data_IF_415408640843
#
_entry.id   IF_415408640843
#
_cell.length_a   1.000
_cell.length_b   1.000
_cell.length_c   1.000
_cell.angle_alpha   90.00
_cell.angle_beta   90.00
_cell.angle_gamma   90.00
#
_symmetry.space_group_name_H-M   'P 1'
#
loop_
_entity.id
_entity.type
_entity.pdbx_description
1 polymer ?
#
# COMPACT_ATOMS: atom_id res chain seq x y z
N UNK A 1 46.81 14.64 -57.90
CA UNK A 1 46.64 13.38 -57.90
C UNK A 1 46.91 13.05 -56.84
N UNK A 2 46.19 11.23 -56.44
CA UNK A 2 46.61 10.43 -54.90
C UNK A 2 45.51 11.15 -54.29
N UNK A 3 44.22 10.64 -54.01
CA UNK A 3 43.29 9.73 -54.33
C UNK A 3 43.92 8.66 -52.40
N UNK A 4 42.99 8.39 -52.20
CA UNK A 4 42.84 7.48 -50.66
C UNK A 4 42.34 8.18 -49.32
N UNK A 5 40.92 8.01 -48.79
CA UNK A 5 40.09 7.32 -49.21
C UNK A 5 38.66 7.37 -48.08
N UNK A 6 37.68 7.39 -48.60
CA UNK A 6 36.35 7.61 -47.45
C UNK A 6 36.32 6.29 -46.73
N UNK A 7 37.12 5.99 -45.34
CA UNK A 7 36.89 4.93 -44.69
C UNK A 7 37.38 5.41 -43.02
N UNK A 8 36.11 6.61 -42.26
CA UNK A 8 36.44 6.70 -40.73
C UNK A 8 34.93 7.48 -40.71
N UNK A 9 33.90 7.50 -41.40
CA UNK A 9 32.89 8.17 -40.93
C UNK A 9 32.38 7.06 -40.02
N UNK A 10 32.65 5.90 -39.76
CA UNK A 10 32.00 4.86 -39.39
C UNK A 10 32.38 3.92 -37.98
N UNK A 11 32.90 4.82 -37.24
CA UNK A 11 33.56 3.93 -36.25
C UNK A 11 34.09 5.33 -34.94
N UNK A 12 32.66 5.58 -34.35
CA UNK A 12 32.37 6.26 -33.16
C UNK A 12 31.11 6.88 -32.78
N UNK A 13 30.39 6.46 -33.86
CA UNK A 13 28.79 6.67 -33.08
C UNK A 13 28.41 5.79 -31.68
N UNK A 14 29.15 5.86 -30.53
CA UNK A 14 28.99 4.66 -30.20
C UNK A 14 29.64 5.55 -28.43
N UNK A 15 29.58 6.59 -28.40
CA UNK A 15 29.36 7.46 -26.86
C UNK A 15 28.28 8.11 -26.93
N UNK A 16 27.02 7.86 -27.65
CA UNK A 16 25.52 8.01 -27.78
C UNK A 16 25.38 7.07 -26.07
N UNK A 17 26.15 6.57 -25.10
CA UNK A 17 25.33 5.99 -24.31
C UNK A 17 24.72 7.11 -23.60
N UNK A 18 23.27 7.21 -23.10
CA UNK A 18 22.77 7.80 -22.21
C UNK A 18 23.48 7.13 -20.91
N UNK A 19 24.13 7.60 -20.40
CA UNK A 19 24.47 7.44 -18.65
C UNK A 19 22.56 6.93 -18.21
N UNK A 20 22.77 5.65 -18.25
CA UNK A 20 21.14 5.30 -17.40
C UNK A 20 21.32 6.14 -16.35
N UNK A 21 20.98 7.48 -16.59
CA UNK A 21 19.85 7.86 -14.44
C UNK A 21 19.10 7.03 -14.62
N UNK A 22 19.60 5.93 -13.44
CA UNK A 22 18.37 5.54 -12.52
C UNK A 22 17.81 6.88 -12.19
N UNK A 23 16.84 6.96 -12.70
CA UNK A 23 15.43 7.53 -12.51
C UNK A 23 15.05 6.97 -11.56
N UNK A 24 15.68 7.50 -9.75
CA UNK A 24 14.81 7.22 -8.76
C UNK A 24 13.42 8.24 -9.18
N UNK A 25 12.77 7.71 -9.90
CA UNK A 25 11.44 8.10 -9.34
C UNK A 25 10.74 8.29 -8.30
N UNK A 26 11.62 9.75 -7.43
CA UNK A 26 11.10 10.32 -6.60
C UNK A 26 9.35 10.23 -6.71
N UNK A 27 8.56 8.90 -6.60
CA UNK A 27 7.60 8.79 -6.46
C UNK A 27 6.90 10.22 -5.08
N UNK A 28 6.39 11.36 -5.96
CA UNK A 28 5.86 12.50 -4.80
C UNK A 28 4.55 11.92 -4.47
N UNK A 29 4.53 11.35 -3.88
CA UNK A 29 3.77 10.80 -2.80
C UNK A 29 2.37 11.42 -3.01
N UNK A 30 1.38 11.72 -3.06
CA UNK A 30 0.20 12.84 -2.98
C UNK A 30 -0.31 12.64 -1.50
N UNK A 31 0.44 13.92 -0.86
CA UNK A 31 0.16 13.66 1.03
C UNK A 31 -0.95 13.91 1.60
N UNK A 32 -1.92 14.34 0.43
CA UNK A 32 -3.38 14.30 0.93
C UNK A 32 -4.11 12.94 0.43
N UNK A 33 -3.98 11.95 0.05
CA UNK A 33 -4.22 10.91 0.23
C UNK A 33 -3.89 10.12 0.89
N UNK A 34 -2.33 10.20 0.85
CA UNK A 34 -1.91 9.53 2.00
C UNK A 34 -2.60 9.58 3.95
N UNK A 35 -2.67 10.60 4.14
CA UNK A 35 -3.31 11.55 5.15
C UNK A 35 -4.97 10.62 5.34
N UNK A 36 -5.34 11.01 4.00
CA UNK A 36 -6.74 10.41 3.89
C UNK A 36 -6.95 8.88 4.09
N UNK A 37 -5.78 7.86 4.17
CA UNK A 37 -5.98 6.36 4.03
C UNK A 37 -6.04 6.11 5.50
N UNK A 38 -4.47 6.69 6.24
CA UNK A 38 -4.31 7.17 7.49
C UNK A 38 -5.32 7.28 8.16
N UNK A 39 -6.29 8.47 8.26
CA UNK A 39 -7.20 8.66 8.74
C UNK A 39 -8.43 7.75 9.01
N UNK A 40 -8.60 6.85 7.91
CA UNK A 40 -9.96 6.07 7.39
C UNK A 40 -9.55 4.78 8.46
N UNK A 41 -7.84 4.50 8.45
CA UNK A 41 -7.33 3.12 9.31
C UNK A 41 -7.73 3.64 10.80
N UNK A 42 -7.25 4.48 11.21
CA UNK A 42 -7.44 4.77 12.23
C UNK A 42 -8.72 5.03 13.07
N UNK A 43 -9.75 5.38 12.38
CA UNK A 43 -10.60 5.55 12.87
C UNK A 43 -11.68 4.30 12.79
N UNK A 44 -11.17 3.22 11.60
CA UNK A 44 -11.14 1.42 12.07
C UNK A 44 -10.68 0.88 13.24
N UNK A 45 -9.54 0.86 13.36
CA UNK A 45 -8.53 0.88 14.65
C UNK A 45 -9.84 0.83 16.05
N UNK A 46 -9.95 2.19 16.30
CA UNK A 46 -10.83 2.60 17.22
C UNK A 46 -12.00 2.01 16.89
N UNK A 47 -12.90 1.82 16.08
CA UNK A 47 -13.60 1.17 16.04
C UNK A 47 -13.53 -0.47 16.61
N UNK A 48 -12.66 -0.75 16.07
CA UNK A 48 -12.23 -2.28 16.26
C UNK A 48 -11.77 -2.48 17.75
N UNK A 49 -11.03 -1.09 18.34
CA UNK A 49 -11.03 -1.27 20.18
C UNK A 49 -12.05 -0.86 20.85
N UNK A 50 -13.20 0.19 20.53
CA UNK A 50 -14.46 -0.11 21.03
C UNK A 50 -14.62 -1.33 21.27
N UNK A 51 -14.96 -2.45 20.49
CA UNK A 51 -15.30 -3.65 20.68
C UNK A 51 -14.92 -4.45 21.27
N UNK A 52 -13.73 -4.53 21.85
CA UNK A 52 -12.70 -5.12 23.06
C UNK A 52 -13.15 -5.22 24.33
N UNK A 53 -14.26 -4.01 24.38
CA UNK A 53 -14.94 -3.45 25.30
C UNK A 53 -15.96 -5.28 26.16
N UNK A 54 -16.65 -5.88 24.92
CA UNK A 54 -17.51 -7.35 25.11
C UNK A 54 -16.67 -7.85 25.18
N UNK A 55 -15.57 -8.06 25.75
CA UNK A 55 -14.66 -9.38 25.62
C UNK A 55 -14.81 -10.43 27.08
N UNK A 56 -15.48 -9.88 27.98
CA UNK A 56 -16.46 -10.52 29.00
C UNK A 56 -17.78 -10.39 29.45
N UNK A 57 -18.31 -10.07 27.92
CA UNK A 57 -20.20 -9.87 27.87
C UNK A 57 -20.57 -11.10 28.06
N UNK A 58 -22.24 -11.63 28.42
CA UNK A 58 -22.51 -12.73 29.16
C UNK A 58 -22.82 -13.47 27.49
N UNK A 59 -23.40 -12.55 26.41
CA UNK A 59 -23.26 -13.06 25.13
C UNK A 59 -22.10 -13.69 24.79
N UNK A 60 -22.45 -14.89 24.06
CA UNK A 60 -21.07 -15.65 23.32
C UNK A 60 -20.50 -14.97 21.98
N UNK A 61 -21.75 -14.55 21.47
CA UNK A 61 -21.76 -13.53 20.27
C UNK A 61 -20.89 -12.17 20.37
N UNK A 62 -21.08 -11.75 21.52
CA UNK A 62 -20.59 -10.41 21.57
C UNK A 62 -19.03 -10.42 22.00
N UNK A 63 -18.94 -11.91 22.66
CA UNK A 63 -17.53 -11.94 22.89
C UNK A 63 -16.19 -12.93 21.47
N UNK A 64 -17.36 -13.31 20.52
CA UNK A 64 -16.73 -13.94 19.32
C UNK A 64 -16.17 -12.37 18.62
N UNK A 65 -17.05 -11.53 18.41
CA UNK A 65 -17.01 -10.33 18.10
C UNK A 65 -15.69 -9.29 18.30
N UNK A 66 -15.93 -9.27 19.79
CA UNK A 66 -15.18 -8.65 20.24
C UNK A 66 -13.74 -9.50 20.14
N UNK A 67 -13.26 -10.90 20.41
CA UNK A 67 -11.75 -11.79 19.57
C UNK A 67 -11.77 -10.99 18.48
N UNK A 68 -12.74 -11.13 17.23
CA UNK A 68 -12.39 -11.09 15.44
C UNK A 68 -11.74 -9.39 15.73
N UNK A 69 -12.53 -8.62 16.27
CA UNK A 69 -12.31 -7.45 16.40
C UNK A 69 -10.86 -6.83 17.36
N UNK A 70 -10.50 -7.92 18.29
CA UNK A 70 -9.25 -7.72 18.81
C UNK A 70 -7.90 -7.95 17.68
N UNK A 71 -8.30 -8.94 16.80
CA UNK A 71 -6.61 -9.85 16.00
C UNK A 71 -7.33 -8.74 14.62
N UNK A 72 -8.47 -8.02 14.02
CA UNK A 72 -8.38 -7.24 13.22
C UNK A 72 -7.99 -5.80 14.07
N UNK A 73 -8.04 -5.30 15.01
CA UNK A 73 -7.53 -3.78 15.29
C UNK A 73 -5.53 -4.02 15.28
N UNK A 74 -5.35 -5.44 15.86
CA UNK A 74 -3.89 -5.98 15.56
C UNK A 74 -3.29 -5.82 14.12
N UNK A 75 -3.78 -6.51 13.34
CA UNK A 75 -3.68 -6.90 12.36
C UNK A 75 -3.09 -5.37 11.22
N UNK A 76 -4.43 -4.29 11.21
CA UNK A 76 -4.33 -2.96 10.96
C UNK A 76 -2.90 -2.08 11.36
N UNK A 77 -3.05 -2.46 12.98
CA UNK A 77 -1.50 -1.53 13.50
C UNK A 77 -0.48 -2.04 12.77
N UNK A 78 0.07 -3.20 12.87
CA UNK A 78 1.07 -4.10 12.27
C UNK A 78 1.23 -3.67 10.87
N UNK A 79 0.39 -4.27 10.13
CA UNK A 79 0.75 -3.90 8.80
C UNK A 79 0.07 -2.41 8.17
N UNK A 80 0.23 -1.06 9.05
CA UNK A 80 -0.27 -0.32 8.57
C UNK A 80 0.56 0.54 7.13
N UNK A 81 1.25 0.66 7.22
CA UNK A 81 2.37 1.04 5.78
C UNK A 81 2.16 0.13 4.99
N UNK A 82 2.26 -1.16 4.88
CA UNK A 82 1.91 -1.88 4.13
C UNK A 82 0.90 -2.11 3.49
N UNK A 83 -0.14 -1.74 4.17
CA UNK A 83 -1.55 -1.16 3.81
C UNK A 83 -2.32 0.15 2.96
N UNK A 84 -1.31 1.00 3.38
CA UNK A 84 -1.17 1.76 2.68
C UNK A 84 -1.28 2.44 1.37
N UNK A 85 0.21 1.80 1.22
CA UNK A 85 1.17 1.25 -0.08
C UNK A 85 -0.25 0.67 -0.98
N UNK A 86 -0.36 -0.16 -0.26
CA UNK A 86 -1.50 -1.58 -1.46
C UNK A 86 -2.45 -0.82 -1.39
N UNK A 87 -3.40 0.39 -0.51
CA UNK A 87 -4.36 1.44 -0.85
C UNK A 87 -3.71 1.97 -2.41
N UNK A 88 -2.82 2.74 -1.90
CA UNK A 88 -2.22 3.74 -3.61
C UNK A 88 -1.67 2.90 -4.28
N UNK A 89 -1.54 1.86 -4.49
CA UNK A 89 -0.70 1.20 -5.60
C UNK A 89 -2.18 0.62 -6.47
N UNK A 90 -3.41 0.18 -5.69
CA UNK A 90 -4.72 -0.43 -6.08
C UNK A 90 -5.80 1.20 -6.42
N UNK A 91 -5.41 2.16 -5.76
CA UNK A 91 -6.04 3.29 -6.43
C UNK A 91 -7.46 3.07 -5.82
N UNK A 92 -7.61 2.74 -4.29
CA UNK A 92 -8.94 2.06 -3.83
C UNK A 92 -10.04 3.58 -3.26
N UNK A 93 -9.03 4.80 -3.96
CA UNK A 93 -10.06 6.33 -3.78
C UNK A 93 -10.06 6.07 -2.02
N UNK A 94 -10.71 7.48 -2.00
CA UNK A 94 -10.68 8.62 -0.16
C UNK A 94 -11.62 7.99 0.25
N UNK A 95 -12.82 7.26 -0.19
CA UNK A 95 -14.20 7.24 0.56
C UNK A 95 -14.20 6.30 1.42
N UNK A 96 -14.55 6.30 2.74
CA UNK A 96 -14.61 5.48 3.88
C UNK A 96 -14.63 4.11 3.43
N UNK A 97 -16.30 3.70 2.71
CA UNK A 97 -16.69 2.29 2.29
C UNK A 97 -15.71 1.72 1.81
N UNK A 98 -14.57 2.44 0.32
CA UNK A 98 -13.78 1.80 -0.28
C UNK A 98 -12.85 1.40 0.20
N UNK A 99 -12.24 2.15 1.19
CA UNK A 99 -11.04 1.71 2.55
C UNK A 99 -11.33 0.74 3.28
N UNK A 100 -12.48 0.71 3.84
CA UNK A 100 -13.47 -0.47 4.87
C UNK A 100 -13.89 -1.78 4.24
N UNK A 101 -14.17 -2.15 2.75
CA UNK A 101 -14.22 -2.53 1.65
C UNK A 101 -12.84 -3.51 1.93
N UNK A 102 -11.75 -2.77 1.24
CA UNK A 102 -10.74 -3.19 1.06
C UNK A 102 -9.76 -3.93 1.95
N UNK A 103 -9.66 -3.02 3.52
CA UNK A 103 -9.05 -3.25 4.23
C UNK A 103 -9.85 -4.82 4.76
N UNK A 104 -11.24 -4.79 5.03
CA UNK A 104 -12.01 -5.75 5.60
C UNK A 104 -11.56 -7.10 4.81
N UNK A 105 -11.41 -7.21 3.27
CA UNK A 105 -11.00 -8.32 2.33
C UNK A 105 -9.60 -8.60 2.80
N UNK A 106 -8.80 -7.72 3.03
CA UNK A 106 -7.36 -8.19 3.55
C UNK A 106 -7.24 -9.13 4.35
N UNK A 107 -8.18 -8.30 5.43
CA UNK A 107 -7.53 -8.99 6.84
C UNK A 107 -8.68 -10.30 6.85
N UNK A 108 -9.88 -10.98 6.26
CA UNK A 108 -10.48 -11.87 6.05
C UNK A 108 -9.68 -12.67 4.78
N UNK A 109 -8.82 -12.40 4.24
CA UNK A 109 -7.81 -13.45 2.96
C UNK A 109 -7.10 -14.10 4.04
N UNK A 110 -6.03 -13.32 4.83
CA UNK A 110 -5.23 -13.69 5.79
C UNK A 110 -6.14 -14.54 6.73
N UNK A 111 -7.45 -14.02 7.29
CA UNK A 111 -7.82 -15.12 8.32
C UNK A 111 -8.27 -16.31 7.71
N UNK A 112 -8.75 -16.61 6.63
CA UNK A 112 -8.86 -17.96 5.84
C UNK A 112 -7.90 -18.73 5.59
N UNK A 113 -6.33 -18.52 5.78
CA UNK A 113 -5.06 -18.77 5.09
C UNK A 113 -4.42 -18.89 6.57
N UNK A 114 -4.52 -19.19 7.63
CA UNK A 114 -3.57 -19.45 8.72
C UNK A 114 -2.08 -19.93 8.70
#
# INVERSE_FOLDING_TARGET
>A
MSKTGCQLVLVAALLMLPVNTIHAEENVRDETYQDGYEMHLNTMIEKCDCKKAYRNSGSNELRKLAAISTMKSAYLREYKLELIDEMDKHEIGNKSYQVQYFLNNKFFEIAKNP
#
